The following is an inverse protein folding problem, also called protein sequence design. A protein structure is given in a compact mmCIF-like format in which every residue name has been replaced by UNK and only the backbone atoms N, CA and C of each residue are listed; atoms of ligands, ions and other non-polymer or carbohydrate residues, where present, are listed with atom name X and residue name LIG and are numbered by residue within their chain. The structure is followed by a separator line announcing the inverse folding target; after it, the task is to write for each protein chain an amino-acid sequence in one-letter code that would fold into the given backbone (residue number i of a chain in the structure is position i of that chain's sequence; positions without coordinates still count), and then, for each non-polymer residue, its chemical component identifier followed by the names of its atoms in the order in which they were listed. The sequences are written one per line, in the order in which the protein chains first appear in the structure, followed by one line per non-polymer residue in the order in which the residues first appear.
data_IF_816454903958
#
_entry.id   IF_816454903958
#
_cell.length_a   1.000
_cell.length_b   1.000
_cell.length_c   1.000
_cell.angle_alpha   90.00
_cell.angle_beta   90.00
_cell.angle_gamma   90.00
#
_symmetry.space_group_name_H-M   'P 1'
#
loop_
_entity.id
_entity.type
_entity.pdbx_description
1 polymer ?
#
# COMPACT_ATOMS: atom_id res chain seq x y z
N UNK A 1 16.74 -22.46 -10.85
CA UNK A 1 15.83 -22.02 -9.84
C UNK A 1 16.34 -21.07 -9.08
N UNK A 2 15.61 -19.81 -9.35
CA UNK A 2 16.06 -18.29 -8.23
C UNK A 2 16.17 -18.61 -6.67
N UNK A 3 17.49 -18.41 -6.56
CA UNK A 3 17.54 -18.37 -4.72
C UNK A 3 16.31 -17.94 -4.30
N UNK A 4 15.65 -17.98 -2.61
CA UNK A 4 14.74 -16.98 -2.26
C UNK A 4 15.37 -15.60 -1.83
N UNK A 5 16.45 -15.38 -1.49
CA UNK A 5 17.18 -14.36 -0.79
C UNK A 5 17.01 -13.42 -2.63
N UNK A 6 17.26 -14.02 -3.51
CA UNK A 6 16.97 -13.31 -4.96
C UNK A 6 15.82 -12.97 -5.40
N UNK A 7 14.84 -14.04 -5.48
CA UNK A 7 13.50 -13.12 -5.35
C UNK A 7 12.78 -12.78 -4.19
N UNK A 8 13.34 -12.54 -3.00
CA UNK A 8 13.00 -11.45 -2.20
C UNK A 8 13.32 -9.99 -2.60
N UNK A 9 14.49 -9.92 -3.20
CA UNK A 9 15.11 -8.84 -4.12
C UNK A 9 14.36 -8.58 -5.38
N UNK A 10 13.83 -9.10 -5.92
CA UNK A 10 12.77 -8.76 -6.73
C UNK A 10 11.50 -8.65 -6.33
N UNK A 11 10.97 -9.28 -5.43
CA UNK A 11 9.83 -8.46 -4.85
C UNK A 11 9.57 -7.05 -4.57
N UNK A 12 11.27 -6.30 -3.97
CA UNK A 12 11.13 -5.39 -3.92
C UNK A 12 10.75 -4.24 -5.21
N UNK A 13 10.91 -4.56 -6.27
CA UNK A 13 10.61 -3.61 -6.87
C UNK A 13 9.45 -3.42 -7.21
N UNK A 14 8.18 -4.52 -6.93
CA UNK A 14 7.18 -4.56 -7.18
C UNK A 14 6.22 -3.59 -6.43
N UNK A 15 4.89 -3.01 -6.72
CA UNK A 15 4.54 -2.29 -6.40
C UNK A 15 3.65 -3.17 -4.76
N UNK A 16 2.91 -2.35 -4.08
CA UNK A 16 2.10 -2.74 -2.83
C UNK A 16 0.79 -4.13 -3.31
N UNK A 17 0.54 -3.25 -4.50
CA UNK A 17 -0.67 -4.31 -5.44
C UNK A 17 -0.05 -5.54 -5.64
N UNK A 18 1.24 -5.06 -6.52
CA UNK A 18 1.73 -6.57 -7.08
C UNK A 18 2.18 -7.24 -5.90
N UNK A 19 2.79 -7.15 -5.02
CA UNK A 19 3.23 -7.71 -3.86
C UNK A 19 1.90 -8.39 -3.29
N UNK A 20 0.76 -8.26 -2.96
CA UNK A 20 -0.58 -8.88 -2.71
C UNK A 20 -0.83 -9.99 -4.00
N UNK A 21 -0.51 -9.66 -4.99
CA UNK A 21 -0.58 -11.24 -5.73
C UNK A 21 0.48 -11.56 -5.96
N UNK A 22 1.53 -11.64 -5.44
CA UNK A 22 3.30 -12.80 -5.12
C UNK A 22 2.76 -13.92 -3.62
N UNK A 23 2.25 -13.14 -2.85
CA UNK A 23 1.56 -13.88 -1.34
C UNK A 23 0.55 -15.07 -2.09
N UNK A 24 -0.25 -15.03 -3.29
CA UNK A 24 -1.20 -15.43 -3.60
C UNK A 24 -0.96 -16.99 -4.24
N UNK A 25 0.63 -16.55 -5.23
CA UNK A 25 0.92 -17.24 -6.21
C UNK A 25 1.28 -18.89 -5.27
N UNK A 26 2.17 -19.33 -3.96
CA UNK A 26 2.36 -19.75 -3.67
C UNK A 26 2.68 -19.57 -1.73
N UNK A 27 2.44 -20.83 -0.87
CA UNK A 27 2.98 -20.48 0.58
C UNK A 27 4.51 -20.13 0.51
N UNK A 28 5.06 -20.39 -0.44
CA UNK A 28 7.28 -20.14 -0.30
C UNK A 28 7.19 -19.10 -0.84
N UNK A 29 6.16 -18.12 -1.46
CA UNK A 29 6.67 -16.86 -1.87
C UNK A 29 5.78 -15.78 -1.10
N UNK A 30 4.45 -16.04 -0.58
CA UNK A 30 4.24 -15.40 0.76
C UNK A 30 4.96 -15.25 1.81
N UNK A 31 5.67 -16.31 2.37
CA UNK A 31 6.58 -16.41 3.34
C UNK A 31 7.85 -15.58 2.74
N UNK A 32 8.46 -15.76 1.87
CA UNK A 32 9.00 -14.60 1.28
C UNK A 32 9.56 -13.24 1.22
N UNK A 33 8.23 -12.90 0.76
CA UNK A 33 7.29 -12.05 0.54
C UNK A 33 7.16 -11.13 1.62
N UNK A 34 6.69 -11.86 3.11
CA UNK A 34 6.51 -11.31 4.22
C UNK A 34 8.15 -10.60 5.10
N UNK A 35 9.12 -11.68 4.89
CA UNK A 35 10.39 -11.61 5.43
C UNK A 35 10.69 -10.18 5.08
N UNK A 36 11.17 -10.08 3.40
CA UNK A 36 11.90 -9.46 2.78
C UNK A 36 11.24 -8.12 2.83
N UNK A 37 9.93 -8.21 1.88
CA UNK A 37 9.73 -7.05 1.66
C UNK A 37 8.80 -5.54 2.46
N UNK A 38 8.56 -6.33 3.32
CA UNK A 38 8.46 -5.42 4.79
C UNK A 38 9.25 -4.50 5.27
N UNK A 39 10.08 -5.21 5.21
CA UNK A 39 11.37 -4.25 5.82
C UNK A 39 12.03 -3.28 4.47
N UNK A 40 11.53 -3.56 3.21
CA UNK A 40 12.23 -2.34 2.46
C UNK A 40 11.46 -1.48 1.85
N UNK A 41 10.00 -1.64 2.00
CA UNK A 41 8.70 -0.29 2.13
C UNK A 41 8.39 0.40 2.58
N UNK A 42 9.36 1.76 1.95
CA UNK A 42 9.34 2.88 2.63
C UNK A 42 8.19 3.78 2.04
N UNK A 43 7.34 3.22 0.33
CA UNK A 43 6.33 4.62 -0.16
C UNK A 43 5.34 3.58 0.23
N UNK A 44 3.98 3.89 0.33
CA UNK A 44 2.88 3.20 0.10
C UNK A 44 2.18 4.29 -1.14
N UNK A 45 1.98 3.79 -2.17
CA UNK A 45 1.41 4.49 -3.53
C UNK A 45 0.05 4.29 -3.67
N UNK A 46 -1.25 4.76 -3.57
CA UNK A 46 -2.60 4.59 -3.57
C UNK A 46 -2.95 5.02 -5.24
N UNK A 47 -1.61 5.63 -5.75
CA UNK A 47 -2.23 6.39 -6.98
C UNK A 47 -2.69 5.94 -8.58
N UNK A 48 -2.33 4.05 -8.20
CA UNK A 48 -3.12 3.45 -9.08
C UNK A 48 -4.43 2.95 -8.57
N UNK A 49 -4.82 3.35 -7.33
CA UNK A 49 -6.26 3.09 -6.97
C UNK A 49 -6.73 4.08 -7.15
N UNK A 50 -6.88 5.04 -8.45
CA UNK A 50 -6.75 6.65 -8.26
C UNK A 50 -8.60 6.75 -8.57
N UNK A 51 -8.88 5.76 -9.07
CA UNK A 51 -10.03 5.34 -9.79
C UNK A 51 -11.22 4.79 -8.98
N UNK A 52 -10.78 3.89 -8.09
CA UNK A 52 -11.52 3.04 -7.42
C UNK A 52 -11.52 3.26 -5.78
N UNK A 53 -10.27 4.04 -5.50
CA UNK A 53 -10.12 4.24 -3.62
C UNK A 53 -11.22 5.18 -3.66
N UNK A 54 -12.39 6.08 -3.34
CA UNK A 54 -13.45 6.51 -3.83
C UNK A 54 -14.92 5.48 -3.18
N UNK A 55 -14.99 4.35 -4.08
CA UNK A 55 -15.94 3.81 -4.15
C UNK A 55 -16.13 2.70 -3.89
N UNK A 56 -14.98 2.35 -3.23
CA UNK A 56 -14.68 0.42 -1.99
C UNK A 56 -14.77 1.33 -1.09
N UNK A 57 -14.89 -0.12 -0.17
CA UNK A 57 -14.69 -0.18 1.36
C UNK A 57 -13.34 0.42 1.63
N UNK A 58 -12.81 1.24 2.09
CA UNK A 58 -11.62 1.46 2.68
C UNK A 58 -10.87 0.00 3.66
N UNK A 59 -11.27 -0.71 3.86
CA UNK A 59 -11.06 -1.55 5.08
C UNK A 59 -10.00 -3.02 4.58
N UNK A 60 -9.84 -2.85 3.06
CA UNK A 60 -9.09 -3.73 2.45
C UNK A 60 -7.61 -2.90 2.57
N UNK A 61 -7.46 -1.76 2.21
CA UNK A 61 -6.51 -0.83 2.11
C UNK A 61 -6.08 -0.62 3.32
N UNK A 62 -6.76 -0.38 4.47
CA UNK A 62 -6.61 0.08 5.96
C UNK A 62 -5.93 -0.86 6.04
N UNK A 63 -6.56 -2.56 5.48
CA UNK A 63 -5.37 -3.84 6.19
C UNK A 63 -4.13 -3.92 5.58
N UNK A 64 -3.98 -3.27 4.50
CA UNK A 64 -2.74 -2.95 3.80
C UNK A 64 -1.53 -2.05 4.49
N UNK A 65 -2.31 -0.53 4.82
CA UNK A 65 -1.49 0.00 5.70
C UNK A 65 -1.01 -0.56 6.85
N UNK A 66 -1.51 -1.44 7.18
CA UNK A 66 -1.27 -1.58 8.99
C UNK A 66 0.06 -2.57 8.40
N UNK A 67 0.06 -3.71 7.72
CA UNK A 67 1.15 -4.41 7.25
C UNK A 67 2.34 -3.53 6.95
N UNK A 68 2.34 -2.57 6.33
CA UNK A 68 3.51 -1.95 6.04
C UNK A 68 4.19 -0.58 6.95
N UNK A 69 4.51 -1.22 8.61
CA UNK A 69 5.10 -0.52 9.77
C UNK A 69 6.12 0.10 9.01
N UNK A 70 7.18 -0.20 8.27
CA UNK A 70 8.27 0.94 7.90
C UNK A 70 8.00 2.23 6.71
N UNK A 71 6.57 2.05 6.42
CA UNK A 71 6.82 3.34 5.13
C UNK A 71 6.26 4.34 5.64
N UNK A 72 7.50 5.55 5.28
CA UNK A 72 7.12 6.80 5.81
C UNK A 72 6.88 7.57 4.55
N UNK A 73 6.23 7.35 3.87
CA UNK A 73 5.31 8.20 2.64
C UNK A 73 4.34 7.97 2.25
N UNK A 74 2.79 8.48 2.29
CA UNK A 74 1.75 8.32 1.56
C UNK A 74 1.37 8.63 0.21
N UNK A 75 0.99 8.37 -0.87
CA UNK A 75 0.82 8.91 -1.42
C UNK A 75 -0.73 8.38 -1.86
N UNK A 76 -1.60 9.59 -2.44
CA UNK A 76 -3.08 9.36 -2.19
C UNK A 76 -3.12 10.34 -3.66
N UNK A 77 -2.19 10.34 -4.69
CA UNK A 77 -2.65 11.42 -5.80
C UNK A 77 -3.52 10.73 -7.06
N UNK A 78 -4.35 11.42 -7.33
CA UNK A 78 -4.82 11.41 -8.50
C UNK A 78 -6.49 10.31 -7.73
N UNK A 79 -6.61 10.59 -6.66
CA UNK A 79 -7.83 9.74 -5.89
C UNK A 79 -8.91 10.47 -6.53
N UNK A 80 -9.33 10.67 -7.21
CA UNK A 80 -10.53 11.81 -7.09
C UNK A 80 -12.06 11.25 -6.51
N UNK A 81 -12.34 10.09 -6.62
CA UNK A 81 -12.95 9.71 -5.83
C UNK A 81 -13.37 9.35 -4.47
N UNK A 82 -12.11 9.70 -3.81
CA UNK A 82 -11.73 9.63 -2.48
C UNK A 82 -11.96 10.95 -1.58
N UNK A 83 -13.50 10.58 -0.60
CA UNK A 83 -13.76 11.45 0.10
C UNK A 83 -13.22 12.00 1.21
N UNK A 84 -13.35 13.43 2.26
CA UNK A 84 -12.75 13.07 3.41
C UNK A 84 -12.89 12.40 4.60
N UNK A 85 -14.55 11.56 4.44
CA UNK A 85 -14.34 11.08 5.56
C UNK A 85 -13.70 9.28 5.20
N UNK A 86 -13.01 8.65 4.21
CA UNK A 86 -12.43 7.86 3.85
C UNK A 86 -11.05 8.17 4.04
N UNK A 87 -10.52 9.53 3.45
CA UNK A 87 -9.32 9.71 3.93
C UNK A 87 -9.01 9.87 5.16
N UNK A 88 -9.80 10.48 6.24
CA UNK A 88 -9.54 10.24 7.57
C UNK A 88 -9.28 9.23 8.27
N UNK A 89 -10.30 7.89 7.64
CA UNK A 89 -10.16 6.96 7.99
C UNK A 89 -8.61 6.03 7.92
N UNK A 90 -8.38 6.49 6.81
CA UNK A 90 -7.28 5.90 6.07
C UNK A 90 -6.07 6.29 6.98
N UNK A 91 -5.73 7.34 7.51
CA UNK A 91 -4.88 7.98 8.20
C UNK A 91 -5.17 7.95 9.36
N UNK A 92 -5.81 7.53 10.23
CA UNK A 92 -6.08 7.04 11.43
C UNK A 92 -5.40 5.53 11.65
N UNK A 93 -5.55 4.73 10.31
CA UNK A 93 -4.51 3.12 10.20
C UNK A 93 -3.32 3.26 10.09
N UNK A 94 -2.71 4.68 9.62
CA UNK A 94 -1.16 4.65 9.52
C UNK A 94 -0.58 4.44 10.94
N UNK A 95 0.14 3.53 10.89
CA UNK A 95 0.86 2.86 12.15
C UNK A 95 1.87 3.60 13.07
N UNK A 96 2.59 4.53 12.21
CA UNK A 96 3.52 5.23 12.67
C UNK A 96 4.06 6.63 12.08
N UNK A 97 2.26 6.91 11.91
CA UNK A 97 1.53 8.56 12.13
C UNK A 97 3.05 9.20 11.12
N UNK A 98 3.92 9.03 10.11
CA UNK A 98 4.53 9.89 9.50
C UNK A 98 4.10 10.94 8.64
N UNK A 99 4.93 12.36 8.82
CA UNK A 99 4.02 13.36 8.31
C UNK A 99 4.75 13.95 6.83
N UNK A 100 4.67 12.99 5.82
CA UNK A 100 4.81 12.72 4.43
C UNK A 100 3.76 12.34 3.55
N UNK A 101 2.87 13.01 3.41
CA UNK A 101 1.63 12.91 2.40
C UNK A 101 1.76 13.71 1.33
N UNK A 102 1.20 12.57 0.24
CA UNK A 102 0.93 13.00 -0.95
C UNK A 102 -0.89 13.22 -1.31
N UNK A 103 -0.94 14.63 -1.59
CA UNK A 103 -2.88 14.56 -1.67
C UNK A 103 -3.15 15.77 -3.54
N UNK A 104 -1.92 14.69 -4.58
CA UNK A 104 -2.63 15.31 -5.70
C UNK A 104 -4.00 15.10 -6.40
N UNK A 105 -5.26 15.06 -5.28
CA UNK A 105 -6.29 14.82 -5.90
C UNK A 105 -7.26 16.07 -5.32
N UNK A 106 -8.12 16.37 -5.97
CA UNK A 106 -8.82 17.32 -5.90
C UNK A 106 -10.23 16.58 -4.24
N UNK A 107 -10.33 16.77 -3.15
CA UNK A 107 -10.28 16.23 -2.30
C UNK A 107 -12.07 17.46 -2.34
N UNK A 108 -12.95 16.57 -2.61
CA UNK A 108 -14.32 17.63 -2.34
C UNK A 108 -15.37 17.33 -2.13
N UNK A 109 -16.44 18.11 -0.65
CA UNK A 109 -17.13 17.25 -0.84
C UNK A 109 -18.31 17.08 -1.91
N UNK A 110 -18.86 15.62 -1.59
CA UNK A 110 -19.95 15.54 -2.57
C UNK A 110 -21.18 15.17 -1.90
#
# INVERSE_FOLDING_TARGET
VLSPALLGRIFTYLTIFEYINVTKVSKAWAKIAAEETIQCMTTFDAAQLWYLLGQIDPSPIITMINQFVNVNKYSFAYCHHLTDAKLLQLLEAIPNKVWNYSFGCFIGDV
#
